data_IF_511130021992
#
_entry.id   IF_511130021992
#
_cell.length_a   1.000
_cell.length_b   1.000
_cell.length_c   1.000
_cell.angle_alpha   90.00
_cell.angle_beta   90.00
_cell.angle_gamma   90.00
#
_symmetry.space_group_name_H-M   'P 1'
#
loop_
_entity.id
_entity.type
_entity.pdbx_description
1 polymer ?
#
# COMPACT_ATOMS: atom_id res chain seq x y z
N UNK A 1 -10.47 -10.75 -4.69
CA UNK A 1 -9.26 -10.27 -3.87
C UNK A 1 -7.96 -11.40 -4.08
N UNK A 2 -8.24 -12.57 -4.09
CA UNK A 2 -7.14 -13.52 -3.91
C UNK A 2 -6.54 -13.97 -4.98
N UNK A 3 -6.67 -14.03 -6.46
CA UNK A 3 -6.38 -13.97 -7.64
C UNK A 3 -4.58 -12.99 -7.63
N UNK A 4 -4.59 -11.76 -7.44
CA UNK A 4 -3.88 -11.16 -7.33
C UNK A 4 -2.25 -11.51 -6.31
N UNK A 5 -3.07 -11.84 -5.24
CA UNK A 5 -2.06 -12.39 -4.25
C UNK A 5 -1.33 -13.73 -4.65
N UNK A 6 -2.31 -14.32 -5.15
CA UNK A 6 -1.73 -15.66 -5.96
C UNK A 6 -0.79 -15.73 -6.75
N UNK A 7 -1.18 -15.10 -7.68
CA UNK A 7 0.42 -14.30 -8.69
C UNK A 7 1.84 -14.28 -8.48
N UNK A 8 0.99 -13.25 -6.89
CA UNK A 8 2.53 -12.85 -6.42
C UNK A 8 3.32 -13.65 -5.64
N UNK A 9 2.95 -14.84 -4.97
CA UNK A 9 3.38 -15.57 -4.12
C UNK A 9 4.01 -16.83 -5.02
N UNK A 10 3.03 -17.06 -6.67
CA UNK A 10 3.76 -17.28 -7.47
C UNK A 10 5.16 -17.37 -8.16
N UNK A 11 5.09 -15.81 -8.15
CA UNK A 11 6.49 -15.18 -8.72
C UNK A 11 7.30 -14.81 -7.26
N UNK A 12 7.57 -15.83 -6.33
CA UNK A 12 8.01 -15.43 -5.39
C UNK A 12 8.24 -14.55 -4.44
N UNK A 13 6.81 -13.61 -4.53
CA UNK A 13 6.95 -13.13 -3.16
C UNK A 13 7.09 -13.62 -1.99
N UNK A 14 8.38 -12.69 -1.20
CA UNK A 14 9.23 -13.60 -0.15
C UNK A 14 8.59 -13.30 1.33
N UNK A 15 7.92 -12.35 1.36
CA UNK A 15 6.64 -11.89 2.54
C UNK A 15 5.58 -11.44 1.87
N UNK A 16 3.90 -11.74 3.30
CA UNK A 16 3.15 -11.09 2.90
C UNK A 16 2.81 -10.39 4.03
N UNK A 17 1.41 -9.20 3.88
CA UNK A 17 1.05 -8.74 5.14
C UNK A 17 -0.14 -8.69 5.68
N UNK A 18 -0.44 -8.74 6.76
CA UNK A 18 -2.00 -9.20 7.04
C UNK A 18 -2.55 -8.10 6.82
N UNK A 19 -3.94 -7.58 6.79
CA UNK A 19 -5.05 -6.76 6.88
C UNK A 19 -5.60 -6.51 7.97
N UNK A 20 -6.55 -5.35 7.86
CA UNK A 20 -7.00 -5.33 9.21
C UNK A 20 -8.23 -5.48 9.73
N UNK A 21 -9.10 -5.74 8.38
CA UNK A 21 -10.21 -6.21 8.15
C UNK A 21 -10.64 -7.75 8.76
N UNK A 22 -12.33 -8.12 9.03
CA UNK A 22 -12.30 -9.33 8.83
C UNK A 22 -12.64 -9.98 7.85
N UNK A 23 -13.03 -10.80 6.92
CA UNK A 23 -13.81 -12.08 6.03
C UNK A 23 -14.75 -12.90 6.66
N UNK A 24 -15.48 -12.59 6.96
CA UNK A 24 -16.86 -13.41 7.35
C UNK A 24 -16.52 -13.44 9.02
N UNK A 25 -16.65 -12.34 9.85
CA UNK A 25 -16.51 -11.76 10.94
C UNK A 25 -15.00 -12.32 11.43
N UNK A 26 -14.17 -13.17 10.56
CA UNK A 26 -12.72 -13.62 11.18
C UNK A 26 -12.06 -12.64 10.79
N UNK A 27 -10.98 -12.17 11.81
CA UNK A 27 -9.90 -11.09 11.75
C UNK A 27 -8.82 -11.38 10.64
N UNK A 28 -8.35 -10.97 9.83
CA UNK A 28 -7.63 -11.47 8.48
C UNK A 28 -6.23 -12.16 9.23
N UNK A 29 -5.50 -11.16 10.14
CA UNK A 29 -4.96 -10.98 11.30
C UNK A 29 -4.67 -12.72 11.97
N UNK A 30 -5.65 -13.12 12.00
CA UNK A 30 -6.17 -14.65 12.82
C UNK A 30 -7.25 -15.19 12.32
N UNK A 31 -6.61 -15.42 10.66
CA UNK A 31 -7.34 -16.47 10.23
C UNK A 31 -6.91 -17.33 9.37
N UNK A 32 -6.85 -18.36 10.13
CA UNK A 32 -6.25 -19.61 9.83
C UNK A 32 -5.95 -20.52 8.12
N UNK A 33 -7.57 -20.35 7.82
CA UNK A 33 -7.57 -20.81 6.71
C UNK A 33 -7.00 -19.72 5.45
N UNK A 34 -6.96 -18.77 5.82
CA UNK A 34 -6.11 -17.80 5.05
C UNK A 34 -4.93 -17.89 4.74
N UNK A 35 -4.54 -17.89 5.99
CA UNK A 35 -2.95 -17.84 6.24
C UNK A 35 -2.09 -18.93 6.38
N UNK A 36 -2.83 -20.45 6.46
CA UNK A 36 -2.52 -21.26 6.67
C UNK A 36 -2.59 -22.40 5.29
N UNK A 37 -4.34 -22.14 5.20
CA UNK A 37 -4.83 -23.45 4.43
C UNK A 37 -4.36 -22.85 2.95
N UNK A 38 -5.56 -21.75 2.60
CA UNK A 38 -5.00 -21.15 1.53
C UNK A 38 -3.51 -20.60 1.17
N UNK A 39 -2.76 -19.73 2.04
CA UNK A 39 -1.69 -19.35 1.83
C UNK A 39 -0.71 -20.34 1.52
N UNK A 40 -0.83 -20.84 2.30
CA UNK A 40 0.79 -22.16 2.26
C UNK A 40 0.43 -23.63 2.26
N UNK A 41 -0.63 -24.29 2.55
CA UNK A 41 -1.10 -25.55 2.08
C UNK A 41 -1.00 -25.67 0.70
N UNK A 42 -2.05 -24.66 -0.13
CA UNK A 42 -2.89 -24.88 -1.75
C UNK A 42 -2.06 -23.77 -2.63
N UNK A 43 -1.11 -22.68 -1.75
CA UNK A 43 -0.54 -21.93 -2.86
C UNK A 43 1.28 -22.09 -2.37
N UNK A 44 1.17 -22.89 -1.66
CA UNK A 44 2.80 -23.15 -1.43
C UNK A 44 3.55 -22.34 -1.17
N UNK A 45 3.05 -20.88 -0.49
CA UNK A 45 4.14 -19.64 0.23
C UNK A 45 4.93 -20.52 1.67
N UNK A 46 6.59 -19.97 0.67
CA UNK A 46 7.53 -20.29 1.97
C UNK A 46 8.40 -19.21 2.63
N UNK A 47 7.56 -18.50 2.22
CA UNK A 47 8.08 -16.83 3.05
C UNK A 47 7.38 -16.87 4.52
N UNK A 48 7.57 -15.41 5.04
CA UNK A 48 6.77 -15.29 6.32
C UNK A 48 5.99 -14.08 6.59
N UNK A 49 4.60 -14.41 7.32
CA UNK A 49 3.52 -13.59 7.42
C UNK A 49 3.78 -12.20 8.37
N UNK A 50 3.73 -11.16 8.58
CA UNK A 50 4.05 -10.26 9.16
C UNK A 50 2.16 -9.85 9.52
N UNK A 51 1.90 -8.99 10.58
CA UNK A 51 0.82 -8.01 10.80
C UNK A 51 0.82 -6.95 10.08
N UNK A 52 -0.45 -6.62 9.88
CA UNK A 52 -0.43 -4.78 9.91
C UNK A 52 0.35 -4.18 11.17
N UNK A 53 0.45 -3.12 11.11
CA UNK A 53 0.68 -2.21 12.36
C UNK A 53 -0.45 -2.09 13.26
N UNK A 54 -0.28 -3.03 14.78
CA UNK A 54 -0.92 -2.51 16.02
C UNK A 54 -1.91 -3.49 15.68
N UNK A 55 -2.05 -4.81 14.54
CA UNK A 55 -2.82 -5.19 14.50
C UNK A 55 -3.77 -6.41 14.68
N UNK A 56 -2.57 -7.27 15.35
CA UNK A 56 -2.85 -8.36 16.32
C UNK A 56 -3.60 -7.54 17.74
N UNK A 57 -3.51 -6.93 18.32
CA UNK A 57 -4.62 -5.95 19.42
C UNK A 57 -5.42 -5.83 18.40
N UNK A 58 -5.95 -5.22 17.33
CA UNK A 58 -6.82 -5.15 16.42
C UNK A 58 -8.23 -6.11 16.81
N UNK A 59 -7.42 -6.89 16.87
CA UNK A 59 -8.21 -8.77 17.15
C UNK A 59 -9.05 -8.61 18.40
N UNK A 60 -8.86 -7.63 19.35
CA UNK A 60 -9.43 -7.48 20.74
C UNK A 60 -10.67 -6.14 20.61
N UNK A 61 -9.97 -5.19 19.90
CA UNK A 61 -11.21 -4.58 19.12
C UNK A 61 -12.63 -4.80 18.34
N UNK A 62 -11.97 -5.82 17.88
CA UNK A 62 -13.40 -6.76 17.00
C UNK A 62 -13.55 -7.85 17.73
N UNK A 63 -13.59 -7.64 19.00
CA UNK A 63 -13.75 -8.16 19.94
C UNK A 63 -13.66 -10.24 19.50
N UNK A 64 -12.76 -10.40 18.60
CA UNK A 64 -12.15 -11.86 18.55
C UNK A 64 -11.70 -12.25 19.40
N UNK A 65 -10.94 -11.66 20.23
CA UNK A 65 -10.26 -12.30 21.40
C UNK A 65 -10.59 -11.39 22.71
N UNK A 66 -10.65 -12.23 23.28
CA UNK A 66 -10.83 -11.40 25.32
C UNK A 66 -9.82 -9.90 25.43
N UNK A 67 -8.48 -10.39 25.33
CA UNK A 67 -7.47 -9.62 25.72
C UNK A 67 -6.27 -9.92 24.52
N UNK A 68 -5.20 -9.10 24.77
CA UNK A 68 -3.84 -9.35 23.87
C UNK A 68 -3.29 -10.75 23.59
N UNK A 69 -3.23 -11.34 24.61
CA UNK A 69 -2.48 -12.88 25.66
C UNK A 69 -3.19 -13.35 24.38
N UNK A 70 -4.69 -13.66 24.05
CA UNK A 70 -5.83 -14.64 23.44
C UNK A 70 -5.36 -13.93 21.72
N UNK A 71 -5.43 -12.81 21.65
CA UNK A 71 -5.26 -12.74 20.04
C UNK A 71 -3.77 -12.58 19.77
N UNK A 72 -2.96 -12.78 20.48
CA UNK A 72 -1.09 -13.07 19.89
C UNK A 72 -1.52 -14.72 19.64
N UNK A 73 -1.86 -15.36 20.58
CA UNK A 73 -1.89 -16.70 20.36
C UNK A 73 -3.09 -17.44 19.23
N UNK A 74 -4.21 -16.51 18.88
CA UNK A 74 -4.73 -16.86 17.83
C UNK A 74 -4.15 -16.50 16.62
N UNK A 75 -3.80 -15.29 16.51
CA UNK A 75 -2.37 -14.98 15.47
C UNK A 75 -1.69 -15.56 15.04
N UNK A 76 -0.76 -16.56 15.91
CA UNK A 76 0.60 -17.48 15.89
C UNK A 76 -0.23 -18.46 15.05
N UNK A 77 -1.25 -18.95 15.61
CA UNK A 77 -1.63 -20.07 15.35
C UNK A 77 -2.50 -20.31 13.89
N UNK A 78 -2.82 -19.45 13.70
CA UNK A 78 -3.17 -19.15 12.53
C UNK A 78 -2.30 -18.72 11.47
N UNK A 79 -0.92 -18.64 11.61
CA UNK A 79 0.36 -18.65 10.85
C UNK A 79 0.87 -17.39 10.57
N UNK A 80 0.41 -16.29 11.26
CA UNK A 80 1.27 -15.03 11.50
C UNK A 80 2.36 -15.69 12.25
N UNK A 81 4.05 -14.96 11.45
CA UNK A 81 4.89 -15.02 11.86
C UNK A 81 5.74 -14.25 12.54
N UNK A 82 5.44 -12.54 12.40
CA UNK A 82 5.93 -11.65 13.04
C UNK A 82 4.71 -10.72 13.18
N UNK A 83 5.42 -10.03 14.28
CA UNK A 83 4.40 -8.80 14.98
C UNK A 83 4.93 -7.32 14.31
N UNK A 84 4.38 -6.43 13.97
CA UNK A 84 4.41 -5.66 13.33
C UNK A 84 4.02 -4.14 14.60
N UNK A 85 5.02 -3.04 14.78
CA UNK A 85 4.71 -1.91 15.30
C UNK A 85 3.88 -2.45 16.77
N UNK A 86 3.26 -3.54 17.22
CA UNK A 86 2.77 -3.96 18.54
C UNK A 86 3.83 -4.33 18.94
N UNK A 87 3.19 -5.17 20.49
CA UNK A 87 4.39 -5.75 21.09
C UNK A 87 2.97 -7.04 22.16
N UNK A 88 2.29 -7.60 21.01
CA UNK A 88 1.44 -8.19 21.10
C UNK A 88 2.28 -9.74 21.49
N UNK A 89 3.14 -9.79 20.35
CA UNK A 89 4.01 -11.34 20.67
C UNK A 89 4.89 -10.97 21.89
N UNK A 90 6.03 -9.60 22.21
CA UNK A 90 6.80 -9.79 22.88
C UNK A 90 6.28 -9.88 24.37
N UNK A 91 5.15 -9.14 24.56
CA UNK A 91 4.57 -9.21 25.74
C UNK A 91 3.97 -10.60 25.97
N UNK A 92 3.41 -11.19 25.51
CA UNK A 92 2.25 -12.22 25.89
C UNK A 92 2.77 -13.93 25.20
N UNK A 93 3.42 -13.82 24.78
CA UNK A 93 3.95 -15.40 23.74
C UNK A 93 4.45 -15.96 24.83
N UNK A 94 5.66 -15.72 25.18
CA UNK A 94 6.41 -16.68 26.80
C UNK A 94 5.16 -16.77 28.01
N UNK A 95 3.99 -16.04 28.11
CA UNK A 95 3.17 -16.36 29.51
C UNK A 95 2.59 -17.81 28.60
N UNK A 96 2.09 -17.40 27.39
CA UNK A 96 1.07 -17.75 26.10
C UNK A 96 2.05 -20.03 26.34
N UNK A 97 2.66 -19.29 25.96
CA UNK A 97 3.82 -20.91 26.47
C UNK A 97 4.50 -21.67 27.46
N UNK A 98 4.21 -20.58 28.90
CA UNK A 98 4.52 -21.41 30.03
C UNK A 98 3.19 -22.05 30.28
N UNK A 99 1.89 -21.07 29.96
CA UNK A 99 0.34 -21.85 30.56
C UNK A 99 0.29 -22.84 28.75
N UNK A 100 0.91 -23.30 28.70
CA UNK A 100 0.54 -24.87 27.65
C UNK A 100 -0.66 -23.86 26.44
N UNK A 101 -1.00 -22.66 26.04
CA UNK A 101 -1.08 -22.27 25.18
C UNK A 101 -1.00 -22.29 23.20
N UNK A 102 0.49 -22.25 23.28
CA UNK A 102 0.95 -22.54 22.39
C UNK A 102 2.46 -23.18 22.57
N UNK A 103 2.78 -24.04 21.49
CA UNK A 103 3.66 -25.02 21.57
C UNK A 103 5.41 -24.32 20.98
N UNK A 104 6.55 -25.17 21.60
CA UNK A 104 7.37 -24.58 20.85
C UNK A 104 7.65 -24.44 18.94
N UNK A 105 6.82 -25.96 19.14
CA UNK A 105 6.94 -25.97 17.40
C UNK A 105 5.99 -25.12 16.87
N UNK A 106 5.05 -24.36 17.51
CA UNK A 106 4.80 -23.10 16.57
C UNK A 106 5.52 -21.69 16.53
N UNK A 107 6.43 -21.39 17.95
CA UNK A 107 7.57 -20.47 17.96
C UNK A 107 8.40 -21.18 16.84
N UNK A 108 9.11 -22.19 16.75
CA UNK A 108 10.34 -22.69 15.58
C UNK A 108 9.52 -22.71 14.27
N UNK A 109 8.41 -22.77 13.94
CA UNK A 109 7.61 -22.21 12.70
C UNK A 109 7.75 -20.88 12.30
N UNK A 110 7.37 -19.84 13.32
CA UNK A 110 7.54 -18.39 13.19
C UNK A 110 8.86 -17.78 12.93
N UNK A 111 9.50 -18.34 13.98
CA UNK A 111 11.22 -17.90 13.59
C UNK A 111 11.43 -17.92 12.29
N UNK A 112 12.17 -19.99 11.71
CA UNK A 112 12.13 -20.36 11.38
C UNK A 112 12.24 -19.86 9.82
N UNK A 113 10.60 -19.44 9.39
CA UNK A 113 9.79 -18.83 8.07
C UNK A 113 11.17 -17.22 8.21
N UNK A 114 10.94 -16.52 9.50
CA UNK A 114 11.93 -15.31 9.35
C UNK A 114 13.23 -15.26 9.11
N UNK A 115 13.78 -16.64 9.89
CA UNK A 115 15.09 -16.78 9.68
C UNK A 115 15.41 -17.41 8.04
N UNK A 116 14.82 -18.23 7.75
CA UNK A 116 14.76 -18.77 6.29
C UNK A 116 15.02 -17.66 5.05
N UNK A 117 14.33 -16.39 5.02
CA UNK A 117 14.33 -15.56 4.32
C UNK A 117 15.53 -14.84 4.39
N UNK A 118 15.67 -14.75 5.69
CA UNK A 118 16.94 -13.80 6.05
C UNK A 118 18.29 -14.34 5.38
N UNK A 119 17.96 -15.69 5.49
CA UNK A 119 19.58 -16.75 5.15
C UNK A 119 19.81 -16.62 3.53
N UNK A 120 18.13 -17.09 3.10
CA UNK A 120 18.20 -16.44 1.38
C UNK A 120 18.22 -15.29 0.85
N UNK A 121 18.43 -14.33 1.35
CA UNK A 121 18.73 -12.93 1.32
C UNK A 121 20.45 -12.54 1.69
N UNK A 122 20.95 -13.38 1.76
CA UNK A 122 22.42 -13.35 2.08
C UNK A 122 22.58 -12.20 3.24
N UNK A 123 21.39 -12.03 4.20
CA UNK A 123 21.44 -10.78 4.75
C UNK A 123 22.75 -10.83 5.83
N UNK A 124 23.07 -12.60 5.85
CA UNK A 124 24.10 -12.66 7.39
C UNK A 124 26.04 -12.62 7.06
N UNK A 125 25.66 -12.79 5.22
CA UNK A 125 26.77 -12.78 4.88
C UNK A 125 27.15 -11.08 4.80
N UNK A 126 26.06 -10.61 4.08
CA UNK A 126 26.53 -8.83 3.54
C UNK A 126 24.90 -8.48 3.30
N UNK A 127 24.79 -8.00 4.71
CA UNK A 127 23.68 -6.98 5.05
C UNK A 127 24.00 -5.33 4.35
N UNK A 128 24.43 -5.07 3.80
CA UNK A 128 24.93 -3.57 3.37
C UNK A 128 24.14 -3.55 2.17
N UNK A 129 24.18 -2.46 1.64
CA UNK A 129 23.57 -1.88 0.54
C UNK A 129 24.54 -0.84 0.11
N UNK A 130 24.69 -0.41 -1.88
CA UNK A 130 24.73 0.78 -2.00
C UNK A 130 24.29 1.76 -1.71
N UNK A 131 24.40 2.91 -0.98
CA UNK A 131 23.57 3.99 -1.34
C UNK A 131 23.95 4.19 -2.87
N UNK A 132 25.65 4.66 -3.30
CA UNK A 132 26.02 4.99 -4.97
C UNK A 132 24.61 4.64 -5.63
N UNK A 133 24.08 3.27 -5.59
CA UNK A 133 23.61 2.11 -6.39
C UNK A 133 22.23 2.41 -5.95
N UNK A 134 21.66 3.30 -4.79
CA UNK A 134 20.74 3.77 -4.89
C UNK A 134 20.24 4.84 -5.15
N UNK A 135 21.13 5.63 -4.93
CA UNK A 135 21.09 7.17 -6.15
C UNK A 135 20.75 6.77 -7.72
N UNK A 136 21.40 5.58 -8.00
CA UNK A 136 21.45 5.21 -9.78
C UNK A 136 19.74 4.62 -9.83
N UNK A 137 19.88 4.19 -9.20
CA UNK A 137 18.19 3.28 -9.67
C UNK A 137 17.12 3.89 -9.07
N UNK A 138 16.77 4.55 -8.14
CA UNK A 138 16.00 4.79 -7.51
C UNK A 138 15.34 6.62 -8.37
N UNK A 139 14.22 6.75 -8.79
CA UNK A 139 14.00 7.51 -10.35
C UNK A 139 14.47 7.71 -11.63
N UNK A 140 15.33 6.48 -11.52
CA UNK A 140 15.90 6.23 -12.98
C UNK A 140 14.83 6.42 -14.04
N UNK A 141 15.76 6.94 -15.56
CA UNK A 141 14.38 7.43 -16.33
C UNK A 141 13.72 6.09 -17.02
N UNK A 142 14.04 4.86 -16.78
CA UNK A 142 13.25 3.19 -17.05
C UNK A 142 12.12 2.99 -16.11
N UNK A 143 12.25 4.05 -14.43
CA UNK A 143 11.23 3.55 -13.59
C UNK A 143 10.39 4.61 -13.63
N UNK A 144 10.68 5.95 -14.42
CA UNK A 144 9.89 6.48 -14.25
C UNK A 144 8.92 6.09 -15.52
N UNK A 145 9.19 5.47 -17.21
CA UNK A 145 8.92 5.36 -18.09
C UNK A 145 7.99 4.45 -17.63
N UNK A 146 8.58 3.04 -16.65
CA UNK A 146 7.50 1.92 -16.54
C UNK A 146 6.27 2.52 -15.83
N UNK A 147 6.71 2.96 -15.07
CA UNK A 147 5.39 3.76 -13.81
C UNK A 147 4.74 4.67 -14.99
N UNK A 148 5.04 5.63 -15.88
CA UNK A 148 3.41 5.79 -16.63
C UNK A 148 3.19 5.34 -17.38
N UNK A 149 4.09 4.20 -17.93
CA UNK A 149 2.99 3.10 -18.82
C UNK A 149 2.20 2.32 -17.58
N UNK A 150 2.47 2.23 -16.85
CA UNK A 150 1.57 1.22 -15.83
C UNK A 150 0.10 2.25 -15.15
N UNK A 151 0.45 4.07 -15.56
CA UNK A 151 -0.76 4.47 -15.16
C UNK A 151 -1.42 4.85 -16.52
N UNK A 152 -1.30 4.56 -17.30
CA UNK A 152 -1.56 4.78 -18.95
C UNK A 152 -2.50 3.38 -18.75
N UNK A 153 -2.31 2.40 -18.73
CA UNK A 153 -2.62 1.08 -18.96
C UNK A 153 -4.13 0.84 -17.90
N UNK A 154 -3.66 1.82 -16.54
CA UNK A 154 -4.95 1.73 -15.42
C UNK A 154 -5.92 2.75 -15.13
N UNK A 155 -5.79 3.35 -16.37
CA UNK A 155 -6.73 4.79 -16.97
C UNK A 155 -7.88 4.12 -17.34
N UNK A 156 -9.13 3.89 -16.88
CA UNK A 156 -10.29 3.22 -17.53
C UNK A 156 -11.36 4.22 -17.63
N UNK A 157 -11.58 5.27 -19.17
CA UNK A 157 -12.42 5.39 -19.26
C UNK A 157 -14.21 4.95 -19.82
N UNK A 158 -14.85 5.36 -18.66
CA UNK A 158 -16.06 4.57 -18.62
C UNK A 158 -17.35 5.52 -19.30
N UNK A 159 -17.35 6.59 -19.46
CA UNK A 159 -18.10 7.33 -20.50
C UNK A 159 -17.15 8.32 -21.59
N UNK A 160 -17.81 8.32 -22.81
CA UNK A 160 -17.51 9.36 -23.41
C UNK A 160 -18.89 9.93 -24.78
N UNK A 161 -18.54 10.92 -24.77
CA UNK A 161 -20.11 11.18 -25.99
C UNK A 161 -19.09 12.14 -26.87
N UNK A 162 -18.01 11.13 -27.18
CA UNK A 162 -17.01 12.25 -28.51
C UNK A 162 -16.41 13.39 -27.92
N UNK A 163 -16.33 13.34 -26.80
CA UNK A 163 -15.57 14.93 -25.83
C UNK A 163 -14.22 14.50 -26.08
N UNK A 164 -13.72 13.59 -26.02
CA UNK A 164 -12.39 13.12 -25.75
C UNK A 164 -11.70 12.17 -27.07
N UNK A 165 -11.05 12.15 -27.45
CA UNK A 165 -9.55 13.39 -26.83
C UNK A 165 -10.01 14.60 -27.10
N UNK A 166 -9.57 15.15 -26.32
CA UNK A 166 -9.70 17.26 -26.46
C UNK A 166 -8.45 16.88 -27.57
N UNK A 167 -8.69 18.26 -28.26
CA UNK A 167 -7.69 18.69 -29.20
C UNK A 167 -6.57 19.76 -28.82
N UNK A 168 -5.25 19.00 -28.76
CA UNK A 168 -4.11 19.55 -28.51
C UNK A 168 -4.08 21.17 -28.48
N UNK A 169 -4.64 21.66 -29.84
CA UNK A 169 -5.16 23.26 -30.33
C UNK A 169 -6.24 23.81 -29.69
N UNK A 170 -6.80 23.08 -28.86
CA UNK A 170 -7.71 24.15 -28.27
C UNK A 170 -7.54 25.41 -27.83
N UNK A 171 -8.32 26.62 -27.94
CA UNK A 171 -8.01 28.36 -27.38
C UNK A 171 -8.05 28.07 -26.22
N UNK A 172 -9.08 27.33 -25.27
CA UNK A 172 -8.92 27.57 -24.05
C UNK A 172 -9.57 26.70 -23.08
N UNK A 173 -8.77 26.12 -22.10
CA UNK A 173 -8.83 24.76 -21.90
C UNK A 173 -9.12 25.61 -19.85
N UNK A 174 -10.04 25.69 -19.33
CA UNK A 174 -10.13 25.49 -18.01
C UNK A 174 -10.00 24.61 -17.44
N UNK A 175 -8.90 24.50 -16.40
CA UNK A 175 -8.55 23.41 -15.41
C UNK A 175 -9.27 23.70 -13.91
N UNK A 176 -10.36 23.34 -13.66
CA UNK A 176 -11.09 23.33 -12.04
C UNK A 176 -10.78 22.29 -11.27
N UNK A 177 -10.36 22.55 -9.67
CA UNK A 177 -10.47 21.96 -8.82
C UNK A 177 -9.18 21.72 -7.61
N UNK A 178 -9.31 21.65 -6.08
CA UNK A 178 -8.29 21.58 -5.76
C UNK A 178 -7.29 20.73 -5.94
N UNK A 179 -7.51 19.32 -6.81
CA UNK A 179 -6.37 18.61 -6.76
C UNK A 179 -5.50 18.67 -8.02
N UNK A 180 -5.68 19.06 -8.52
CA UNK A 180 -5.31 19.97 -10.03
C UNK A 180 -3.95 19.91 -9.91
N UNK A 181 -3.86 20.86 -8.56
CA UNK A 181 -2.28 21.52 -8.62
C UNK A 181 -2.07 20.64 -6.95
N UNK A 182 -2.37 19.98 -6.21
CA UNK A 182 -2.03 19.55 -5.51
C UNK A 182 -1.30 17.69 -5.39
N UNK A 183 0.45 17.99 -4.95
CA UNK A 183 1.05 16.91 -5.34
C UNK A 183 1.08 16.04 -4.00
N UNK A 184 0.57 16.30 -3.13
CA UNK A 184 0.55 15.52 -1.75
C UNK A 184 -0.51 14.45 -1.91
N UNK A 185 -1.67 15.22 -2.17
CA UNK A 185 -3.31 14.14 -2.99
C UNK A 185 -3.42 13.75 -3.54
N UNK A 186 -2.21 13.63 -4.32
CA UNK A 186 -2.05 12.73 -5.32
C UNK A 186 -1.28 11.22 -5.29
N UNK A 187 -0.05 11.80 -4.39
CA UNK A 187 0.57 10.78 -4.05
C UNK A 187 0.25 9.61 -3.08
N UNK A 188 -0.89 9.98 -1.95
CA UNK A 188 -1.57 9.47 -1.05
C UNK A 188 -0.90 9.66 0.07
N UNK A 189 -1.43 8.24 1.36
CA UNK A 189 -0.83 8.28 2.37
C UNK A 189 0.46 8.14 2.85
N UNK A 190 0.99 7.01 2.38
CA UNK A 190 2.34 6.67 2.89
C UNK A 190 3.25 7.02 1.52
N UNK A 191 3.20 8.21 1.28
CA UNK A 191 4.27 8.45 0.91
C UNK A 191 5.61 9.47 1.52
N UNK A 192 6.76 8.75 1.41
CA UNK A 192 8.12 9.83 2.14
C UNK A 192 7.60 11.30 1.50
N UNK A 193 8.28 12.42 2.10
CA UNK A 193 8.61 13.50 2.13
C UNK A 193 9.20 13.66 0.76
N UNK A 194 8.33 14.80 -0.54
CA UNK A 194 8.67 14.57 -1.92
C UNK A 194 8.78 16.12 -2.01
N UNK A 195 9.80 16.47 -3.25
CA UNK A 195 10.45 17.66 -3.48
C UNK A 195 9.02 17.71 -4.57
N UNK A 196 8.75 19.14 -4.81
CA UNK A 196 7.92 19.82 -5.86
C UNK A 196 8.39 19.41 -7.35
N UNK A 197 9.45 19.33 -7.21
CA UNK A 197 9.95 19.71 -8.90
C UNK A 197 10.13 18.06 -9.14
N UNK A 198 9.75 17.16 -8.21
CA UNK A 198 10.03 15.73 -8.89
C UNK A 198 8.57 15.30 -9.11
N UNK A 199 7.73 15.49 -9.07
CA UNK A 199 6.29 15.41 -9.01
C UNK A 199 5.60 16.25 -9.88
N UNK A 200 5.09 15.76 -11.14
CA UNK A 200 3.95 16.31 -12.05
C UNK A 200 2.93 16.01 -11.44
N UNK A 201 2.21 17.50 -11.29
CA UNK A 201 1.09 17.47 -11.16
C UNK A 201 -0.18 17.74 -12.57
N UNK A 202 -1.70 16.85 -12.61
CA UNK A 202 -2.03 16.92 -13.28
C UNK A 202 -2.77 18.16 -14.19
N UNK A 203 -2.41 19.40 -13.41
CA UNK A 203 -2.18 20.70 -13.85
C UNK A 203 -0.92 20.97 -14.83
N UNK A 204 -0.37 20.59 -14.46
CA UNK A 204 1.52 20.42 -15.13
C UNK A 204 1.39 19.54 -16.55
N UNK A 205 1.00 18.12 -16.05
CA UNK A 205 0.54 17.17 -17.09
C UNK A 205 -0.52 17.74 -18.52
N UNK A 206 -0.86 18.50 -17.83
CA UNK A 206 -1.84 19.62 -19.35
C UNK A 206 -1.67 20.43 -19.45
N UNK A 207 -0.82 21.74 -18.84
CA UNK A 207 0.01 22.37 -19.89
C UNK A 207 1.23 21.66 -20.62
N UNK A 208 1.48 20.57 -20.20
CA UNK A 208 2.73 19.80 -21.19
C UNK A 208 2.06 19.03 -22.45
N UNK A 209 0.89 18.81 -22.27
CA UNK A 209 0.06 18.16 -23.06
C UNK A 209 0.22 18.97 -24.40
N UNK A 210 -0.86 20.48 -24.57
CA UNK A 210 -1.16 21.14 -24.85
C UNK A 210 -0.25 21.90 -25.84
N UNK A 211 -0.86 22.40 -26.79
CA UNK A 211 0.23 23.58 -27.84
C UNK A 211 0.12 24.76 -27.04
N UNK A 212 1.45 25.29 -27.82
CA UNK A 212 1.53 26.83 -26.87
C UNK A 212 0.63 28.02 -27.10
N UNK A 213 0.01 27.86 -27.71
CA UNK A 213 -1.32 28.75 -28.41
C UNK A 213 -2.67 28.52 -27.14
N UNK A 214 -2.60 26.88 -26.79
CA UNK A 214 -3.78 27.04 -25.77
C UNK A 214 -3.33 27.65 -24.50
N UNK A 215 -4.58 28.55 -24.01
CA UNK A 215 -4.83 29.74 -22.66
C UNK A 215 -5.02 28.24 -21.93
N UNK A 216 -4.31 28.16 -20.43
CA UNK A 216 -4.76 27.06 -19.39
C UNK A 216 -4.76 27.82 -18.27
N UNK A 217 -6.48 28.10 -17.95
CA UNK A 217 -6.83 28.78 -16.86
C UNK A 217 -6.81 27.81 -15.76
N UNK A 218 -6.44 27.94 -14.48
CA UNK A 218 -6.45 27.12 -13.16
C UNK A 218 -7.36 27.67 -12.34
N UNK A 219 -8.37 27.22 -11.65
CA UNK A 219 -8.89 27.79 -10.36
C UNK A 219 -9.31 26.64 -9.47
N UNK A 220 -8.54 26.87 -8.55
CA UNK A 220 -8.53 25.93 -7.46
C UNK A 220 -10.25 25.45 -7.15
N UNK A 221 -11.15 26.67 -7.16
CA UNK A 221 -12.57 26.81 -7.01
C UNK A 221 -13.25 26.42 -5.67
N UNK A 222 -12.65 25.41 -4.93
CA UNK A 222 -12.95 25.15 -3.45
C UNK A 222 -11.26 24.44 -2.69
N UNK A 223 -11.25 24.28 -1.79
CA UNK A 223 -10.79 23.39 -0.53
C UNK A 223 -11.42 21.96 -0.37
N UNK A 224 -10.61 20.96 -0.38
CA UNK A 224 -10.62 19.66 -0.06
C UNK A 224 -11.92 19.28 1.46
N UNK A 225 -11.30 20.34 2.02
CA UNK A 225 -11.88 20.15 3.22
C UNK A 225 -12.55 21.00 4.61
N UNK A 226 -11.88 22.40 3.80
CA UNK A 226 -12.63 23.70 4.31
C UNK A 226 -13.25 23.98 3.59
N UNK A 227 -14.66 23.78 4.19
CA UNK A 227 -15.79 24.27 2.97
C UNK A 227 -16.62 25.66 3.23
N UNK A 228 -15.81 26.63 4.01
CA UNK A 228 -15.78 27.80 3.83
C UNK A 228 -14.68 28.84 3.09
N UNK A 229 -13.77 28.21 2.54
CA UNK A 229 -12.41 28.18 1.55
C UNK A 229 -12.87 27.58 0.01
N UNK A 230 -13.64 28.94 -0.41
CA UNK A 230 -14.66 28.86 -1.69
C UNK A 230 -14.29 29.61 -2.84
N UNK A 231 -13.61 29.90 -3.92
CA UNK A 231 -14.10 30.45 -5.22
C UNK A 231 -14.93 30.31 -6.28
N UNK A 232 -16.22 29.63 -5.73
CA UNK A 232 -17.03 29.28 -6.89
C UNK A 232 -17.11 29.67 -8.10
N UNK A 233 -17.48 31.16 -7.72
CA UNK A 233 -17.05 32.33 -8.92
C UNK A 233 -16.62 32.76 -9.71
N UNK A 234 -15.31 32.47 -8.98
CA UNK A 234 -14.07 32.64 -10.12
C UNK A 234 -13.69 31.33 -11.42
N UNK A 235 -14.60 29.59 -10.51
CA UNK A 235 -14.90 28.43 -11.15
C UNK A 235 -15.43 28.88 -12.58
N UNK A 236 -16.49 29.64 -11.86
CA UNK A 236 -17.69 29.71 -12.74
C UNK A 236 -17.31 30.89 -14.18
N UNK A 237 -16.44 31.64 -13.69
CA UNK A 237 -15.87 32.96 -14.79
C UNK A 237 -14.74 31.97 -15.59
N UNK A 238 -14.00 31.12 -15.16
CA UNK A 238 -13.17 30.22 -15.52
C UNK A 238 -13.88 29.76 -17.25
N UNK A 239 -14.69 28.65 -16.91
CA UNK A 239 -15.37 27.73 -17.39
C UNK A 239 -16.70 28.34 -19.04
#
# INVERSE_FOLDING_TARGET
YLPPFRKAVKEGAGTLMTSYNAIDGVPCTANKELLTDVLRNQWGFKGFVYSDLISIEGIVGMRAAKDNKEAAVKALKAGLDMDLGGNAFGKNLKKAYEEGLITMADLDRAVGNVLRLKFQMGLFENPYVSPELAKKLVHSKEHKELARQVAREGVVLLKNEGVLPLSKHIGHLAVIGPNADEMYNQLGDYTAPQVREEVATVLDGIRAAVSESTRVTYVKGCAVRDTTATDIPAAVAAA
#
